data_IF_716532267775
#
_entry.id   IF_716532267775
#
_cell.length_a   1.000
_cell.length_b   1.000
_cell.length_c   1.000
_cell.angle_alpha   90.00
_cell.angle_beta   90.00
_cell.angle_gamma   90.00
#
_symmetry.space_group_name_H-M   'P 1'
#
loop_
_entity.id
_entity.type
_entity.pdbx_description
1 polymer ?
#
# COMPACT_ATOMS: atom_id res chain seq x y z
N UNK A 1 -3.76 -11.95 10.30
CA UNK A 1 -3.74 -11.84 9.06
C UNK A 1 -2.47 -11.21 8.64
N UNK A 2 -1.30 -11.81 7.77
CA UNK A 2 -0.01 -11.33 8.01
C UNK A 2 -0.11 -9.34 7.01
N UNK A 3 -0.74 -9.47 5.91
CA UNK A 3 -1.17 -8.55 5.25
C UNK A 3 -1.46 -7.37 6.36
N UNK A 4 -2.53 -7.29 7.10
CA UNK A 4 -2.91 -6.07 7.52
C UNK A 4 -2.02 -6.08 8.76
N UNK A 5 -1.22 -6.80 9.37
CA UNK A 5 -0.55 -6.42 10.38
C UNK A 5 0.79 -5.59 9.87
N UNK A 6 1.19 -5.80 8.59
CA UNK A 6 2.10 -4.94 7.44
C UNK A 6 1.93 -3.72 7.41
N UNK A 7 0.40 -3.82 7.02
CA UNK A 7 0.09 -2.40 6.81
C UNK A 7 -0.35 -1.62 7.99
N UNK A 8 -0.87 -2.25 9.31
CA UNK A 8 -0.74 -1.75 9.94
C UNK A 8 0.40 -0.83 10.85
N UNK A 9 1.51 -1.70 10.52
CA UNK A 9 3.19 -1.21 11.01
C UNK A 9 3.17 0.20 9.58
N UNK A 10 2.67 0.07 8.91
CA UNK A 10 3.48 1.21 7.54
C UNK A 10 2.30 2.34 8.46
N UNK A 11 0.93 2.46 8.71
CA UNK A 11 0.64 3.14 8.87
C UNK A 11 1.04 4.02 10.18
N UNK A 12 1.48 2.89 11.08
CA UNK A 12 2.05 3.32 12.61
C UNK A 12 3.52 4.48 12.30
N UNK A 13 4.48 4.24 11.19
CA UNK A 13 5.20 5.39 10.83
C UNK A 13 4.62 6.24 10.74
N UNK A 14 3.59 6.44 9.58
CA UNK A 14 2.81 7.64 9.49
C UNK A 14 2.22 8.52 10.26
N UNK A 15 1.79 7.81 11.37
CA UNK A 15 0.67 7.96 12.31
C UNK A 15 0.59 9.49 13.31
N UNK A 16 1.86 9.31 13.86
CA UNK A 16 2.06 10.33 14.64
C UNK A 16 2.74 12.08 13.83
N UNK A 17 2.84 12.05 12.66
CA UNK A 17 3.77 13.16 11.84
C UNK A 17 3.04 13.60 10.90
N UNK A 18 3.10 14.94 10.88
CA UNK A 18 2.75 15.84 10.15
C UNK A 18 2.86 15.37 8.72
N UNK A 19 2.21 16.16 7.93
CA UNK A 19 2.31 16.21 6.09
C UNK A 19 4.17 15.91 6.07
N UNK A 20 4.91 17.27 6.09
CA UNK A 20 5.54 17.72 6.38
C UNK A 20 6.89 16.32 6.19
N UNK A 21 7.12 16.15 7.45
CA UNK A 21 7.34 15.41 8.43
C UNK A 21 7.30 14.29 7.65
N UNK A 22 5.83 14.10 6.95
CA UNK A 22 5.73 12.65 6.18
C UNK A 22 6.76 12.35 4.87
N UNK A 23 6.80 13.24 4.64
CA UNK A 23 7.23 13.56 3.21
C UNK A 23 9.39 13.53 3.39
N UNK A 24 9.69 14.12 4.96
CA UNK A 24 10.91 14.33 4.84
C UNK A 24 11.41 13.16 5.85
N UNK A 25 11.17 11.84 5.78
CA UNK A 25 11.19 10.86 6.77
C UNK A 25 13.01 10.68 6.75
N UNK A 26 13.43 10.47 7.73
CA UNK A 26 14.60 9.54 7.73
C UNK A 26 14.96 8.60 6.91
N UNK A 27 16.48 8.25 6.84
CA UNK A 27 16.63 7.55 5.64
C UNK A 27 16.25 5.93 6.26
N UNK A 28 16.55 5.75 7.47
CA UNK A 28 15.85 4.24 8.06
C UNK A 28 14.38 3.79 8.68
N UNK A 29 13.38 5.21 8.61
CA UNK A 29 12.33 5.08 8.23
C UNK A 29 11.55 5.31 7.14
N UNK A 30 12.41 5.68 5.95
CA UNK A 30 12.42 5.21 4.17
C UNK A 30 12.55 3.85 4.02
N UNK A 31 13.29 3.76 4.64
CA UNK A 31 13.91 2.15 4.11
C UNK A 31 12.99 1.00 4.97
N UNK A 32 12.77 0.95 6.06
CA UNK A 32 11.60 0.47 6.72
C UNK A 32 10.09 0.56 6.04
N UNK A 33 9.77 1.29 5.61
CA UNK A 33 8.71 2.17 4.78
C UNK A 33 8.79 1.04 3.44
N UNK A 34 9.75 1.05 2.83
CA UNK A 34 10.09 0.40 1.47
C UNK A 34 10.14 -0.75 1.65
N UNK A 35 10.28 -1.85 3.07
CA UNK A 35 9.92 -3.19 3.02
C UNK A 35 9.05 -3.07 3.41
N UNK A 36 7.68 -2.68 4.10
CA UNK A 36 6.69 -2.65 4.77
C UNK A 36 5.92 -2.65 3.34
N UNK A 37 5.98 -2.06 2.38
CA UNK A 37 5.49 -2.04 0.59
C UNK A 37 5.72 -3.16 0.48
N UNK A 38 6.59 -3.76 0.25
CA UNK A 38 7.06 -5.18 -0.39
C UNK A 38 6.83 -6.06 -0.21
N UNK A 39 6.54 -6.18 1.66
CA UNK A 39 5.42 -7.00 1.90
C UNK A 39 4.54 -7.23 1.89
N UNK A 40 3.64 -6.08 1.83
CA UNK A 40 1.99 -5.90 1.61
C UNK A 40 1.74 -6.71 0.15
N UNK A 41 2.64 -6.34 -0.63
CA UNK A 41 2.65 -6.13 -2.14
C UNK A 41 2.79 -8.13 -3.00
N UNK A 42 3.84 -8.43 -1.28
CA UNK A 42 3.72 -9.64 -1.36
C UNK A 42 3.01 -10.87 -1.45
N UNK A 43 1.83 -10.18 0.06
CA UNK A 43 0.79 -10.86 -0.05
C UNK A 43 -0.30 -10.32 -0.57
N UNK A 44 -0.44 -9.66 -1.54
CA UNK A 44 -1.42 -9.46 -2.39
C UNK A 44 -1.09 -10.08 -3.38
N UNK A 45 -0.39 -10.35 -4.16
CA UNK A 45 0.06 -11.10 -4.91
C UNK A 45 0.07 -12.38 -4.74
N UNK A 46 0.51 -12.85 -3.41
CA UNK A 46 0.02 -14.62 -3.55
C UNK A 46 -1.64 -14.74 -2.78
N UNK A 47 -2.25 -13.80 -2.73
CA UNK A 47 -3.63 -13.48 -2.32
C UNK A 47 -4.31 -13.73 -3.94
N UNK A 48 -3.59 -12.91 -4.63
CA UNK A 48 -4.47 -12.54 -6.69
C UNK A 48 -4.00 -14.35 -6.93
N UNK A 49 -3.12 -14.93 -6.22
CA UNK A 49 -2.53 -16.10 -7.16
C UNK A 49 -3.39 -17.34 -6.80
N UNK A 50 -3.70 -16.99 -5.41
CA UNK A 50 -4.65 -18.05 -4.57
C UNK A 50 -6.20 -18.04 -5.14
N UNK A 51 -6.54 -17.21 -5.47
CA UNK A 51 -8.12 -16.35 -5.74
C UNK A 51 -8.08 -16.70 -7.37
N UNK A 52 -7.13 -16.49 -8.33
CA UNK A 52 -7.28 -16.44 -9.78
C UNK A 52 -7.93 -14.82 -10.19
N UNK A 53 -7.25 -14.33 -9.54
CA UNK A 53 -7.52 -12.70 -9.55
C UNK A 53 -6.06 -11.82 -10.27
N UNK A 54 -6.43 -11.39 -11.59
CA UNK A 54 -5.30 -10.68 -12.30
C UNK A 54 -5.22 -9.27 -11.56
N UNK A 55 -4.52 -9.33 -11.17
CA UNK A 55 -3.68 -8.16 -10.18
C UNK A 55 -4.02 -6.97 -10.99
N UNK A 56 -3.24 -6.83 -12.23
CA UNK A 56 -3.27 -5.65 -12.54
C UNK A 56 -4.43 -5.06 -13.47
N UNK A 57 -5.25 -5.93 -13.91
CA UNK A 57 -6.44 -5.85 -14.03
C UNK A 57 -7.61 -5.15 -13.39
N UNK A 58 -7.44 -5.94 -11.98
CA UNK A 58 -8.42 -5.46 -10.79
C UNK A 58 -7.57 -4.06 -10.43
N UNK A 59 -6.74 -3.79 -10.38
CA UNK A 59 -6.10 -2.32 -10.47
C UNK A 59 -6.89 -1.30 -11.43
N UNK A 60 -6.27 -1.70 -12.50
CA UNK A 60 -6.41 -1.07 -13.78
C UNK A 60 -8.61 -0.38 -13.62
N UNK A 61 -8.79 -1.75 -13.44
CA UNK A 61 -10.67 -1.39 -13.43
C UNK A 61 -10.73 -0.44 -11.85
N UNK A 62 -10.19 -0.82 -10.50
CA UNK A 62 -10.23 0.40 -9.70
C UNK A 62 -9.96 1.91 -9.89
N UNK A 63 -9.01 2.00 -10.91
CA UNK A 63 -8.45 3.19 -11.30
C UNK A 63 -9.57 3.84 -11.98
N UNK A 64 -10.20 3.48 -13.35
CA UNK A 64 -11.29 4.01 -13.99
C UNK A 64 -12.72 3.69 -13.30
N UNK A 65 -12.69 3.35 -12.21
CA UNK A 65 -13.79 3.53 -11.48
C UNK A 65 -13.73 4.93 -10.13
N UNK A 66 -12.33 4.86 -10.00
CA UNK A 66 -12.26 5.65 -9.11
C UNK A 66 -12.19 7.63 -9.85
N UNK A 67 -11.79 7.01 -11.02
CA UNK A 67 -11.82 8.25 -12.07
C UNK A 67 -13.26 8.52 -12.32
N UNK A 68 -13.84 7.73 -12.66
CA UNK A 68 -15.74 7.96 -12.81
C UNK A 68 -16.35 8.64 -11.51
N UNK A 69 -15.22 8.92 -10.11
CA UNK A 69 -16.03 8.86 -8.91
C UNK A 69 -15.69 10.07 -8.63
N UNK A 70 -14.63 10.73 -8.89
CA UNK A 70 -13.91 11.79 -8.54
C UNK A 70 -13.30 12.95 -9.33
N UNK A 71 -13.41 12.55 -10.33
CA UNK A 71 -13.39 13.65 -11.82
C UNK A 71 -14.46 14.16 -12.26
N UNK A 72 -14.89 15.61 -12.28
CA UNK A 72 -15.57 16.04 -12.52
C UNK A 72 -15.66 16.56 -13.74
#
# INVERSE_FOLDING_TARGET
MAASVEMAELVEIFQWQTEDESRQLSADKLEHAGQEVGDILMYLLLMCSELGIDMEQALLDKLADNERRFVR
#
